data_IF_775679496059
#
_entry.id   IF_775679496059
#
_cell.length_a   1.000
_cell.length_b   1.000
_cell.length_c   1.000
_cell.angle_alpha   90.00
_cell.angle_beta   90.00
_cell.angle_gamma   90.00
#
_symmetry.space_group_name_H-M   'P 1'
#
loop_
_entity.id
_entity.type
_entity.pdbx_description
1 polymer ?
#
# COMPACT_ATOMS: atom_id res chain seq x y z
N UNK A 1 -3.77 -6.53 1.88
CA UNK A 1 -2.77 -7.58 1.84
C UNK A 1 -2.47 -7.34 0.05
N UNK A 2 -1.23 -8.06 -0.47
CA UNK A 2 -0.95 -7.98 -1.72
C UNK A 2 -1.05 -9.59 -2.03
N UNK A 3 -2.21 -9.81 -3.31
CA UNK A 3 -2.21 -11.11 -3.60
C UNK A 3 -1.32 -11.44 -5.22
N UNK A 4 -0.73 -12.44 -5.37
CA UNK A 4 0.18 -12.82 -6.36
C UNK A 4 -0.48 -13.47 -7.31
N UNK A 5 -1.11 -13.03 -8.61
CA UNK A 5 -1.47 -14.04 -9.35
C UNK A 5 -0.73 -14.11 -10.67
N UNK A 6 0.04 -15.21 -10.22
CA UNK A 6 1.52 -15.24 -11.53
C UNK A 6 2.09 -17.13 -11.42
N UNK A 7 0.89 -17.75 -10.98
CA UNK A 7 1.28 -18.79 -11.12
C UNK A 7 2.19 -19.22 -10.08
N UNK A 8 2.53 -19.11 -8.24
CA UNK A 8 3.54 -19.37 -8.05
C UNK A 8 4.85 -18.93 -8.48
N UNK A 9 5.31 -18.15 -9.23
CA UNK A 9 6.17 -17.48 -10.01
C UNK A 9 7.48 -17.40 -8.47
N UNK A 10 8.69 -18.10 -8.81
CA UNK A 10 9.61 -18.06 -7.71
C UNK A 10 10.83 -16.76 -7.94
N UNK A 11 10.64 -16.08 -9.03
CA UNK A 11 11.08 -14.99 -8.75
C UNK A 11 10.72 -13.32 -8.79
N UNK A 12 9.72 -13.27 -7.76
CA UNK A 12 9.03 -12.37 -6.99
C UNK A 12 10.35 -11.41 -6.38
N UNK A 13 9.87 -10.23 -6.60
CA UNK A 13 10.63 -9.11 -6.31
C UNK A 13 10.78 -9.11 -4.49
N UNK A 14 12.08 -9.01 -4.04
CA UNK A 14 12.15 -9.11 -2.49
C UNK A 14 10.97 -8.49 -1.73
N UNK A 15 10.67 -7.07 -2.57
CA UNK A 15 9.91 -6.29 -1.66
C UNK A 15 9.15 -5.19 -2.79
N UNK A 16 7.96 -4.77 -2.45
CA UNK A 16 7.17 -3.87 -3.08
C UNK A 16 6.80 -2.56 -1.98
N UNK A 17 6.50 -1.59 -2.33
CA UNK A 17 6.29 -0.07 -2.09
C UNK A 17 4.60 -0.36 -2.28
N UNK A 18 3.53 0.10 -1.01
CA UNK A 18 2.53 0.57 -1.24
C UNK A 18 2.47 1.59 -0.62
N UNK A 19 2.11 3.39 -1.51
CA UNK A 19 1.70 4.41 -1.34
C UNK A 19 0.05 4.20 -0.22
N UNK A 20 -0.28 4.92 0.74
CA UNK A 20 -1.15 5.44 1.35
C UNK A 20 -1.44 6.82 0.85
N UNK A 21 -2.51 7.13 0.25
CA UNK A 21 -2.98 8.33 -0.38
C UNK A 21 -4.07 8.94 0.71
N UNK A 22 -3.67 10.33 0.78
CA UNK A 22 -4.98 10.99 1.49
C UNK A 22 -5.19 12.00 0.72
N UNK A 23 -6.61 11.90 0.06
CA UNK A 23 -7.14 13.42 -1.02
C UNK A 23 -6.11 13.13 -2.08
N UNK A 24 -5.83 11.97 -2.70
CA UNK A 24 -4.80 11.82 -3.55
C UNK A 24 -2.97 12.25 -3.23
N UNK A 25 -3.11 12.49 -2.10
CA UNK A 25 -1.46 13.26 -1.84
C UNK A 25 -0.84 11.88 -1.13
N UNK A 26 0.28 11.06 -1.79
CA UNK A 26 0.86 9.96 -1.12
C UNK A 26 1.10 10.46 0.79
N UNK A 27 0.99 10.49 1.87
CA UNK A 27 0.95 10.81 3.05
C UNK A 27 1.88 9.67 3.92
N UNK A 28 2.06 8.39 3.23
CA UNK A 28 3.03 7.10 3.94
C UNK A 28 3.20 6.20 2.93
N UNK A 29 4.35 5.85 3.08
CA UNK A 29 4.56 4.61 2.07
C UNK A 29 5.04 3.64 2.96
N UNK A 30 4.69 2.28 2.88
CA UNK A 30 5.35 1.47 3.62
C UNK A 30 5.66 0.05 2.60
N UNK A 31 6.59 -0.51 3.45
CA UNK A 31 7.18 -2.06 2.20
C UNK A 31 6.91 -3.11 2.32
N UNK A 32 6.44 -3.58 1.79
CA UNK A 32 5.97 -5.06 1.79
C UNK A 32 7.02 -6.10 1.34
N UNK A 33 7.20 -6.99 2.07
CA UNK A 33 8.00 -8.29 1.81
C UNK A 33 7.32 -9.61 1.73
N UNK A 34 7.69 -11.03 1.45
CA UNK A 34 7.60 -11.82 1.61
C UNK A 34 7.86 -12.37 3.39
N UNK A 35 8.67 -11.57 3.96
CA UNK A 35 9.01 -11.65 6.23
C UNK A 35 7.76 -11.59 6.42
N UNK A 36 6.93 -10.45 6.02
CA UNK A 36 5.57 -9.84 6.70
C UNK A 36 4.20 -10.65 5.90
N UNK A 37 4.90 -11.42 5.01
CA UNK A 37 3.70 -12.37 4.46
C UNK A 37 2.94 -11.79 3.59
N UNK A 38 3.70 -10.30 3.25
CA UNK A 38 2.79 -9.90 2.16
C UNK A 38 1.93 -8.73 2.49
N UNK A 39 1.91 -8.57 3.91
CA UNK A 39 0.65 -7.75 4.90
C UNK A 39 1.24 -6.03 4.81
N UNK A 40 0.36 -5.45 4.90
CA UNK A 40 0.61 -4.27 5.23
C UNK A 40 -0.57 -3.47 6.29
N UNK A 41 -0.51 -2.91 7.20
CA UNK A 41 -1.73 -1.75 7.45
C UNK A 41 -1.05 -0.74 8.38
N UNK A 42 -2.05 -0.03 7.67
CA UNK A 42 -2.15 1.52 8.21
C UNK A 42 -3.19 1.85 9.28
N UNK A 43 -2.51 2.62 10.47
CA UNK A 43 -3.05 2.94 11.59
C UNK A 43 -3.38 4.28 11.75
N UNK A 44 -4.17 4.56 12.89
CA UNK A 44 -4.23 6.16 13.05
C UNK A 44 -4.67 6.61 12.80
N UNK A 45 -5.63 6.75 11.22
CA UNK A 45 -6.08 7.88 10.28
C UNK A 45 -7.07 8.65 10.48
N UNK A 46 -6.54 9.80 10.26
CA UNK A 46 -7.78 10.61 11.13
C UNK A 46 -8.74 10.55 9.57
N UNK A 47 -10.50 10.26 10.29
CA UNK A 47 -11.55 10.72 9.49
C UNK A 47 -11.58 11.92 8.85
N UNK A 48 -11.83 13.02 9.54
CA UNK A 48 -11.83 14.13 9.34
C UNK A 48 -10.79 15.44 9.48
N UNK A 49 -10.63 16.21 8.71
CA UNK A 49 -9.97 17.60 8.77
C UNK A 49 -10.43 18.34 9.81
N UNK A 50 -9.74 19.85 10.13
CA UNK A 50 -9.89 20.50 11.12
C UNK A 50 -11.26 21.39 11.16
N UNK A 51 -11.89 21.35 9.40
CA UNK A 51 -12.86 21.97 9.28
C UNK A 51 -14.50 21.01 9.05
N UNK A 52 -13.70 19.89 9.44
CA UNK A 52 -14.95 18.59 9.50
C UNK A 52 -15.09 17.92 8.32
N UNK A 53 -14.62 17.81 7.26
CA UNK A 53 -14.65 17.90 5.97
C UNK A 53 -13.70 16.15 5.91
N UNK A 54 -14.94 14.97 5.30
CA UNK A 54 -14.13 13.71 5.52
C UNK A 54 -12.69 13.70 4.54
N UNK A 55 -11.73 12.56 4.97
CA UNK A 55 -10.47 12.79 4.19
C UNK A 55 -11.25 11.32 3.45
N UNK A 56 -10.57 10.99 2.13
CA UNK A 56 -10.75 9.87 1.24
C UNK A 56 -9.44 9.47 1.40
N UNK A 57 -9.31 7.89 1.81
CA UNK A 57 -8.26 6.88 1.92
C UNK A 57 -8.12 6.06 0.44
N UNK A 58 -6.93 5.86 -0.18
CA UNK A 58 -6.69 4.79 -1.17
C UNK A 58 -5.57 4.42 -0.97
N UNK A 59 -4.96 3.44 -1.49
CA UNK A 59 -3.89 2.83 -1.22
C UNK A 59 -3.42 2.52 -2.89
N UNK A 60 -2.12 2.89 -3.05
CA UNK A 60 -1.39 2.20 -4.74
C UNK A 60 -0.04 1.10 -4.64
N UNK A 61 0.27 0.40 -5.23
CA UNK A 61 0.80 0.18 -5.76
C UNK A 61 1.96 0.71 -6.37
N UNK A 62 3.43 0.88 -6.29
CA UNK A 62 4.68 1.70 -7.08
C UNK A 62 4.76 0.10 -7.98
N UNK A 63 4.91 1.05 -9.37
CA UNK A 63 5.02 -0.27 -10.43
C UNK A 63 6.33 -1.13 -9.97
N UNK A 64 6.14 -2.52 -9.98
CA UNK A 64 6.75 -3.99 -9.93
C UNK A 64 7.34 -3.82 -11.27
N UNK A 65 8.59 -4.30 -11.55
CA UNK A 65 9.12 -4.65 -12.36
C UNK A 65 9.13 -6.37 -13.11
N UNK A 66 8.21 -6.27 -14.02
CA UNK A 66 7.91 -7.73 -14.33
C UNK A 66 5.84 -7.48 -14.37
N UNK A 67 5.62 -6.73 -13.23
CA UNK A 67 4.44 -6.76 -13.16
C UNK A 67 3.04 -5.40 -13.38
#
# INVERSE_FOLDING_TARGET
TKTWNDNNATDRPSSIKVDLLQNGNVIQTQEVTAANGWNYTFVDLAQYDANGVAYTYTVKEKPVAGY
#
